data_IF_630119188858
#
_entry.id   IF_630119188858
#
_cell.length_a   1.000
_cell.length_b   1.000
_cell.length_c   1.000
_cell.angle_alpha   90.00
_cell.angle_beta   90.00
_cell.angle_gamma   90.00
#
_symmetry.space_group_name_H-M   'P 1'
#
loop_
_entity.id
_entity.type
_entity.pdbx_description
1 polymer ?
#
# COMPACT_ATOMS: atom_id res chain seq x y z
N UNK A 1 -15.37 -19.81 3.80
CA UNK A 1 -15.42 -20.07 2.78
C UNK A 1 -16.19 -19.29 1.80
N UNK A 2 -17.44 -18.75 1.66
CA UNK A 2 -18.29 -18.73 0.50
C UNK A 2 -18.30 -16.85 0.54
N UNK A 3 -18.09 -16.65 2.13
CA UNK A 3 -17.91 -14.96 2.09
C UNK A 3 -16.55 -13.97 1.11
N UNK A 4 -15.30 -14.91 1.87
CA UNK A 4 -14.14 -14.75 1.55
C UNK A 4 -14.33 -14.82 -0.44
N UNK A 5 -14.60 -15.72 -0.89
CA UNK A 5 -14.51 -16.19 -2.38
C UNK A 5 -15.81 -14.41 -2.91
N UNK A 6 -16.89 -14.44 -2.35
CA UNK A 6 -17.62 -13.24 -2.78
C UNK A 6 -17.05 -12.06 -2.48
N UNK A 7 -16.26 -11.50 -1.37
CA UNK A 7 -15.46 -10.81 -1.25
C UNK A 7 -14.36 -10.15 -2.61
N UNK A 8 -13.67 -11.25 -2.24
CA UNK A 8 -12.53 -11.22 -3.56
C UNK A 8 -13.08 -11.41 -5.15
N UNK A 9 -14.00 -11.86 -5.17
CA UNK A 9 -14.79 -11.93 -6.77
C UNK A 9 -14.97 -9.57 -6.60
N UNK A 10 -15.80 -9.27 -5.81
CA UNK A 10 -16.19 -7.86 -5.65
C UNK A 10 -14.76 -7.06 -5.44
N UNK A 11 -13.74 -7.36 -4.80
CA UNK A 11 -12.54 -6.34 -4.87
C UNK A 11 -11.85 -6.74 -6.47
N UNK A 12 -12.14 -7.93 -7.15
CA UNK A 12 -11.12 -8.04 -8.31
C UNK A 12 -12.14 -7.51 -9.49
N UNK A 13 -13.79 -7.47 -9.47
CA UNK A 13 -14.66 -6.62 -10.22
C UNK A 13 -13.95 -4.82 -10.07
N UNK A 14 -13.90 -4.40 -9.09
CA UNK A 14 -13.68 -3.25 -8.33
C UNK A 14 -12.47 -2.90 -8.99
N UNK A 15 -11.16 -3.80 -8.67
CA UNK A 15 -9.61 -3.66 -9.80
C UNK A 15 -10.27 -3.01 -10.93
N UNK A 16 -10.65 -4.20 -11.55
CA UNK A 16 -10.43 -4.16 -12.84
C UNK A 16 -11.17 -3.55 -13.30
N UNK A 17 -12.23 -2.48 -12.98
CA UNK A 17 -13.06 -1.43 -13.02
C UNK A 17 -12.55 -0.22 -13.44
N UNK A 18 -11.20 0.25 -12.15
CA UNK A 18 -10.83 1.34 -11.70
C UNK A 18 -9.54 1.21 -12.93
N UNK A 19 -8.79 -0.10 -12.62
CA UNK A 19 -7.40 -0.06 -13.73
C UNK A 19 -8.09 0.06 -14.87
N UNK A 20 -9.26 -0.57 -15.67
CA UNK A 20 -8.82 -0.36 -17.08
C UNK A 20 -9.45 1.64 -17.10
N UNK A 21 -10.20 2.40 -16.37
CA UNK A 21 -10.13 3.91 -15.85
C UNK A 21 -9.18 4.61 -16.09
N UNK A 22 -8.22 3.93 -15.54
CA UNK A 22 -6.72 4.90 -14.98
C UNK A 22 -6.04 4.38 -16.36
N UNK A 23 -6.27 3.37 -17.43
CA UNK A 23 -5.03 3.62 -18.62
C UNK A 23 -6.30 3.98 -19.68
N UNK A 24 -7.19 4.87 -19.33
CA UNK A 24 -7.99 5.75 -20.09
C UNK A 24 -7.30 7.66 -20.03
N UNK A 25 -5.79 7.69 -19.53
CA UNK A 25 -5.46 8.58 -19.29
C UNK A 25 -6.07 9.94 -18.47
N UNK A 26 -6.41 11.01 -19.23
CA UNK A 26 -7.05 12.17 -18.61
C UNK A 26 -8.15 11.41 -17.72
N UNK A 27 -9.12 10.57 -18.73
CA UNK A 27 -10.32 10.38 -18.67
C UNK A 27 -10.56 10.10 -17.42
N UNK A 28 -9.53 9.42 -16.71
CA UNK A 28 -9.48 8.85 -15.22
C UNK A 28 -10.27 9.96 -13.65
N UNK A 29 -9.88 10.77 -14.49
CA UNK A 29 -10.66 11.96 -13.34
C UNK A 29 -11.92 12.59 -13.64
N UNK A 30 -12.33 11.50 -13.91
CA UNK A 30 -13.94 11.86 -14.37
C UNK A 30 -14.89 10.38 -13.57
N UNK A 31 -13.72 9.50 -13.40
CA UNK A 31 -14.55 8.34 -12.51
C UNK A 31 -14.76 9.00 -11.34
N UNK A 32 -16.57 8.40 -10.83
CA UNK A 32 -16.70 8.51 -10.23
C UNK A 32 -15.78 8.33 -8.27
N UNK A 33 -16.12 9.63 -7.40
CA UNK A 33 -15.17 8.62 -6.22
C UNK A 33 -15.02 7.88 -5.43
N UNK A 34 -16.96 7.66 -5.49
CA UNK A 34 -17.10 6.25 -4.76
C UNK A 34 -16.68 4.90 -5.54
N UNK A 35 -16.30 4.63 -6.56
CA UNK A 35 -15.51 3.36 -6.89
C UNK A 35 -14.37 3.51 -6.29
N UNK A 36 -13.71 4.18 -6.21
CA UNK A 36 -11.88 4.63 -5.45
C UNK A 36 -12.05 4.24 -4.30
N UNK A 37 -13.22 5.18 -3.50
CA UNK A 37 -13.75 4.56 -2.13
C UNK A 37 -14.17 2.82 -2.46
N UNK A 38 -14.73 2.40 -2.71
CA UNK A 38 -15.11 1.60 -2.36
C UNK A 38 -13.93 0.12 -2.65
N UNK A 39 -13.24 0.68 -3.67
CA UNK A 39 -11.96 -0.36 -3.77
C UNK A 39 -10.71 -0.05 -2.69
N UNK A 40 -10.80 0.73 -2.46
CA UNK A 40 -10.13 1.23 -1.04
C UNK A 40 -10.44 0.43 -0.16
N UNK A 41 -11.50 0.27 0.76
CA UNK A 41 -12.23 -0.28 1.34
C UNK A 41 -11.91 -1.46 1.52
N UNK A 42 -12.39 -2.06 0.34
CA UNK A 42 -11.96 -3.40 -0.38
C UNK A 42 -10.72 -3.70 0.12
N UNK A 43 -9.62 -2.70 -0.08
CA UNK A 43 -8.23 -3.21 0.26
C UNK A 43 -8.06 -3.09 1.51
N UNK A 44 -9.01 -2.61 2.49
CA UNK A 44 -8.34 -2.28 4.07
C UNK A 44 -8.72 -3.38 4.48
N UNK A 45 -9.99 -3.60 4.56
CA UNK A 45 -10.78 -4.64 5.22
C UNK A 45 -10.02 -6.00 4.57
N UNK A 46 -9.20 -5.95 3.53
CA UNK A 46 -8.50 -7.19 3.41
C UNK A 46 -7.43 -7.13 4.33
N UNK A 47 -6.45 -5.97 4.38
CA UNK A 47 -5.03 -5.88 4.71
C UNK A 47 -5.67 -6.38 6.07
N UNK A 48 -6.89 -6.27 6.85
CA UNK A 48 -7.28 -6.31 7.79
C UNK A 48 -7.28 -7.68 8.51
N UNK A 49 -7.78 -8.30 7.29
CA UNK A 49 -7.84 -9.73 7.07
C UNK A 49 -6.63 -10.37 7.62
N UNK A 50 -5.39 -10.25 6.89
CA UNK A 50 -4.50 -10.75 7.21
C UNK A 50 -3.63 -10.35 8.61
N UNK A 51 -4.04 -9.43 9.52
CA UNK A 51 -3.54 -8.81 10.55
C UNK A 51 -4.26 -9.75 11.49
N UNK A 52 -5.60 -10.56 11.16
CA UNK A 52 -6.36 -11.54 11.76
C UNK A 52 -5.65 -12.99 11.45
N UNK A 53 -5.44 -13.52 10.09
CA UNK A 53 -5.48 -15.05 9.63
C UNK A 53 -4.20 -15.47 9.29
N UNK A 54 -4.00 -16.59 9.08
CA UNK A 54 -2.68 -17.47 9.16
C UNK A 54 -2.19 -17.03 7.05
N UNK A 55 -0.87 -16.94 7.00
CA UNK A 55 -0.54 -16.59 5.75
C UNK A 55 -0.86 -17.48 4.59
N UNK A 56 -1.00 -18.26 4.37
CA UNK A 56 -1.87 -19.52 3.84
C UNK A 56 -2.97 -18.35 2.81
N UNK A 57 -3.89 -17.79 3.31
CA UNK A 57 -4.65 -16.74 2.21
C UNK A 57 -3.94 -15.64 1.36
N UNK A 58 -2.69 -15.56 1.86
CA UNK A 58 -1.71 -14.33 1.06
C UNK A 58 -1.26 -14.94 -0.27
N UNK A 59 -0.75 -16.71 -0.07
CA UNK A 59 -0.79 -17.26 -1.41
C UNK A 59 -1.71 -17.87 -2.58
N UNK A 60 -3.06 -18.05 -1.95
CA UNK A 60 -3.96 -18.23 -2.97
C UNK A 60 -4.42 -17.00 -3.99
N UNK A 61 -4.29 -15.48 -3.54
CA UNK A 61 -4.62 -14.83 -4.11
C UNK A 61 -3.66 -13.79 -4.17
N UNK A 62 -2.33 -14.34 -4.08
CA UNK A 62 -0.91 -13.68 -4.37
C UNK A 62 -0.72 -12.30 -5.07
N UNK A 63 -1.19 -12.93 -6.39
CA UNK A 63 -1.39 -12.21 -7.62
C UNK A 63 -2.39 -10.58 -7.39
N UNK A 64 -3.81 -10.79 -7.26
CA UNK A 64 -4.45 -10.31 -6.41
C UNK A 64 -3.83 -9.02 -5.78
N UNK A 65 -3.54 -9.48 -4.58
CA UNK A 65 -2.72 -8.59 -3.61
C UNK A 65 -1.83 -7.70 -4.23
N UNK A 66 -0.98 -8.03 -4.83
CA UNK A 66 0.51 -7.70 -5.87
C UNK A 66 0.20 -6.63 -6.69
N UNK A 67 -1.58 -6.53 -7.57
CA UNK A 67 -1.79 -5.73 -8.64
C UNK A 67 -2.57 -4.73 -7.81
N UNK A 68 -3.36 -5.08 -7.06
CA UNK A 68 -3.83 -4.18 -5.84
C UNK A 68 -2.52 -2.58 -4.93
N UNK A 69 -1.38 -3.40 -4.98
CA UNK A 69 -0.80 -2.94 -3.54
C UNK A 69 0.03 -2.18 -5.33
N UNK A 70 0.35 -2.68 -6.42
CA UNK A 70 1.04 -2.12 -7.25
C UNK A 70 0.53 -0.84 -7.79
N UNK A 71 -1.17 -0.79 -7.89
CA UNK A 71 -1.95 0.29 -8.26
C UNK A 71 -2.43 1.04 -6.98
N UNK A 72 -2.28 0.81 -5.90
CA UNK A 72 -2.06 1.90 -4.79
C UNK A 72 -0.66 2.64 -4.81
N UNK A 73 0.29 1.81 -4.59
CA UNK A 73 1.87 2.57 -5.14
C UNK A 73 1.40 3.76 -6.29
N UNK A 74 0.92 3.31 -7.76
CA UNK A 74 0.98 4.43 -8.03
C UNK A 74 -0.08 5.56 -8.25
N UNK A 75 -0.83 5.47 -7.71
CA UNK A 75 -2.36 5.89 -7.44
C UNK A 75 -2.33 7.02 -6.59
N UNK A 76 -1.74 6.97 -5.40
CA UNK A 76 -2.40 7.62 -4.06
C UNK A 76 -1.41 8.97 -4.02
N UNK A 77 -1.10 9.54 -5.22
CA UNK A 77 -0.26 10.85 -5.56
C UNK A 77 -0.95 11.23 -6.93
N UNK A 78 -1.78 10.57 -7.08
CA UNK A 78 -2.21 10.86 -9.07
C UNK A 78 -2.98 11.98 -8.76
N UNK A 79 -2.41 12.81 -9.21
CA UNK A 79 -3.67 14.27 -9.67
C UNK A 79 -4.84 14.01 -10.25
N UNK A 80 -5.27 13.13 -11.03
CA UNK A 80 -6.37 13.30 -12.17
C UNK A 80 -7.49 12.23 -10.71
N UNK A 81 -6.93 12.03 -9.54
CA UNK A 81 -7.71 11.54 -8.51
C UNK A 81 -8.12 13.35 -7.97
N UNK A 82 -8.81 13.88 -8.08
CA UNK A 82 -9.32 15.56 -7.85
C UNK A 82 -9.52 15.59 -6.59
N UNK A 83 -9.91 14.42 -5.88
CA UNK A 83 -10.90 14.47 -4.41
C UNK A 83 -9.92 14.08 -3.47
N UNK A 84 -9.27 15.05 -2.73
CA UNK A 84 -8.49 15.26 -1.72
C UNK A 84 -8.58 13.97 -0.65
N UNK A 85 -9.78 13.37 0.10
CA UNK A 85 -10.14 12.25 0.26
C UNK A 85 -9.71 11.30 -0.50
N UNK A 86 -10.35 11.02 -1.54
CA UNK A 86 -10.02 9.31 -1.76
C UNK A 86 -8.40 9.21 -2.18
N UNK A 87 -7.70 10.42 -2.39
CA UNK A 87 -6.33 10.35 -2.18
C UNK A 87 -5.50 9.95 -0.74
N UNK A 88 -5.93 10.48 0.09
CA UNK A 88 -5.72 10.23 1.46
C UNK A 88 -6.27 8.80 1.89
N UNK A 89 -7.79 8.28 1.28
CA UNK A 89 -7.83 6.84 1.43
C UNK A 89 -6.49 5.49 0.98
N UNK A 90 -6.60 6.05 -0.06
CA UNK A 90 -5.38 4.99 -0.72
C UNK A 90 -3.92 5.00 -0.26
N UNK A 91 -3.64 5.98 0.18
CA UNK A 91 -2.79 6.40 1.23
C UNK A 91 -2.58 5.55 2.63
N UNK A 92 -4.22 5.79 3.02
CA UNK A 92 -4.11 4.98 4.23
C UNK A 92 -4.23 3.10 4.26
N UNK A 93 -4.87 3.17 3.01
CA UNK A 93 -4.81 1.72 2.53
C UNK A 93 -3.02 1.24 2.72
N UNK A 94 -2.60 1.83 1.65
CA UNK A 94 -1.22 1.31 1.34
C UNK A 94 -0.07 1.55 2.63
N UNK A 95 -0.41 2.47 3.86
CA UNK A 95 -0.19 2.50 4.83
C UNK A 95 -0.40 1.43 5.97
N UNK A 96 -1.72 0.54 5.71
CA UNK A 96 -2.08 -0.88 6.34
C UNK A 96 -1.36 -1.81 5.68
N UNK A 97 -1.39 -1.81 4.70
CA UNK A 97 -0.83 -3.14 3.77
C UNK A 97 1.19 -3.26 4.26
N UNK A 98 1.79 -1.63 4.78
CA UNK A 98 3.23 -1.81 5.62
C UNK A 98 3.28 -2.13 6.81
N UNK A 99 2.05 -2.49 7.33
CA UNK A 99 2.03 -2.59 8.99
C UNK A 99 2.08 -4.05 9.86
N UNK A 100 1.76 -4.86 8.69
CA UNK A 100 1.74 -6.53 9.11
C UNK A 100 2.95 -6.94 8.23
N UNK A 101 3.75 -8.05 8.33
CA UNK A 101 4.54 -8.45 7.45
C UNK A 101 3.98 -8.95 6.31
N UNK A 102 2.98 -10.09 6.45
CA UNK A 102 2.70 -10.46 5.27
C UNK A 102 2.49 -9.41 3.98
N UNK A 103 1.91 -8.51 4.39
CA UNK A 103 1.19 -7.49 3.24
C UNK A 103 2.82 -6.69 3.19
N UNK A 104 3.53 -6.43 4.01
CA UNK A 104 5.00 -5.89 3.90
C UNK A 104 5.46 -7.07 2.24
N UNK A 105 5.56 -8.38 2.71
CA UNK A 105 6.05 -9.29 1.90
C UNK A 105 5.66 -9.05 0.39
N UNK A 106 4.12 -8.72 0.16
CA UNK A 106 3.51 -8.58 -1.54
C UNK A 106 4.30 -7.07 -1.61
N UNK A 107 4.24 -5.82 -0.81
CA UNK A 107 4.94 -5.13 -1.85
C UNK A 107 6.05 -5.18 -1.85
N UNK A 108 7.30 -5.69 -1.01
CA UNK A 108 8.63 -6.47 -1.79
C UNK A 108 8.38 -6.75 -2.99
N UNK A 109 7.64 -7.48 -3.61
CA UNK A 109 7.24 -8.29 -4.43
C UNK A 109 6.53 -7.97 -5.80
N UNK A 110 6.04 -6.56 -5.61
CA UNK A 110 5.81 -5.84 -6.74
C UNK A 110 6.90 -5.27 -7.98
N UNK A 111 5.97 -4.73 -9.43
CA UNK A 111 7.43 -4.50 -9.73
C UNK A 111 8.30 -3.28 -9.37
N UNK A 112 9.61 -3.02 -9.92
CA UNK A 112 10.63 -2.01 -9.53
C UNK A 112 9.83 -0.73 -9.75
N UNK A 113 8.80 -0.44 -10.67
CA UNK A 113 8.84 0.57 -11.13
C UNK A 113 7.98 1.45 -9.75
N UNK A 114 6.70 0.04 -9.94
CA UNK A 114 5.80 0.75 -9.06
C UNK A 114 6.61 1.13 -7.27
N UNK A 115 7.49 0.10 -6.92
CA UNK A 115 8.09 0.47 -5.36
C UNK A 115 8.99 1.76 -5.88
N UNK A 116 9.58 2.24 -6.74
CA UNK A 116 10.34 3.42 -7.02
C UNK A 116 9.12 4.26 -6.55
N UNK A 117 8.30 4.34 -7.81
CA UNK A 117 7.31 5.35 -7.64
C UNK A 117 6.95 5.64 -6.45
N UNK A 118 6.22 4.99 -5.20
CA UNK A 118 6.06 5.09 -4.48
C UNK A 118 7.01 6.12 -3.30
N UNK A 119 8.25 5.31 -3.21
CA UNK A 119 9.00 5.80 -2.32
C UNK A 119 9.27 7.45 -2.98
N UNK A 120 9.56 7.81 -4.02
CA UNK A 120 9.49 8.76 -4.85
C UNK A 120 8.15 9.81 -4.03
N UNK A 121 7.43 9.07 -4.74
CA UNK A 121 6.14 10.20 -4.33
C UNK A 121 5.83 9.88 -2.81
N UNK A 122 6.19 9.73 -1.86
CA UNK A 122 6.44 9.65 -0.41
C UNK A 122 7.20 10.64 -0.35
N UNK A 123 8.44 10.61 -0.75
CA UNK A 123 9.78 12.16 -0.33
C UNK A 123 8.99 13.04 -0.82
N UNK A 124 8.04 13.53 -2.35
CA UNK A 124 8.01 14.53 -2.79
C UNK A 124 7.95 15.52 -2.05
N UNK A 125 7.05 15.67 -0.92
CA UNK A 125 6.41 16.49 0.14
C UNK A 125 8.16 17.38 0.96
N UNK A 126 8.68 16.52 0.98
CA UNK A 126 10.43 17.45 1.32
C UNK A 126 10.91 17.83 0.65
N UNK A 127 11.22 18.13 -0.67
CA UNK A 127 11.08 18.35 -1.80
C UNK A 127 11.17 20.15 -1.33
N UNK A 128 9.77 20.20 -0.85
CA UNK A 128 8.93 21.63 -0.73
C UNK A 128 8.81 22.45 0.80
N UNK A 129 9.56 21.50 1.76
CA UNK A 129 9.68 21.95 3.10
C UNK A 129 8.41 21.86 3.95
N UNK A 130 7.74 21.57 3.66
CA UNK A 130 6.32 20.92 3.75
C UNK A 130 6.27 19.72 4.96
N UNK A 131 5.73 20.09 6.16
CA UNK A 131 5.82 18.90 7.33
C UNK A 131 4.79 17.78 6.82
N UNK A 132 5.83 16.73 6.51
CA UNK A 132 5.40 15.86 5.77
C UNK A 132 4.54 14.39 6.84
N UNK A 133 2.85 14.92 6.50
CA UNK A 133 2.48 13.48 7.28
C UNK A 133 2.30 12.71 7.00
N UNK A 134 3.11 12.23 6.17
CA UNK A 134 2.53 10.70 5.56
C UNK A 134 4.51 10.22 5.75
N UNK A 135 5.20 10.65 6.72
CA UNK A 135 6.71 9.84 7.08
C UNK A 135 6.23 8.79 7.55
N UNK A 136 5.23 8.72 8.67
CA UNK A 136 4.95 7.67 9.23
C UNK A 136 5.21 6.13 8.46
N UNK A 137 4.88 6.37 6.83
CA UNK A 137 4.70 5.28 6.15
C UNK A 137 6.11 4.48 5.93
N UNK A 138 7.13 6.19 5.54
CA UNK A 138 8.63 5.31 5.42
C UNK A 138 9.34 4.99 6.72
N UNK A 139 8.77 5.18 8.04
CA UNK A 139 9.33 5.16 9.20
C UNK A 139 9.05 3.59 9.50
N UNK A 140 7.78 3.03 8.85
CA UNK A 140 7.58 1.81 8.53
C UNK A 140 8.66 0.52 7.96
N UNK A 141 9.21 0.82 7.08
CA UNK A 141 9.80 0.73 6.18
C UNK A 141 11.30 0.46 6.55
N UNK A 142 11.15 1.48 7.60
CA UNK A 142 12.50 1.55 8.38
C UNK A 142 12.70 0.73 10.00
N UNK A 143 11.24 0.52 10.49
CA UNK A 143 11.34 -0.61 11.59
C UNK A 143 11.30 -2.28 11.22
N UNK A 144 11.30 -2.35 9.88
CA UNK A 144 11.09 -3.41 9.18
C UNK A 144 12.61 -4.31 9.40
N UNK A 145 13.08 -5.69 9.27
CA UNK A 145 14.06 -6.56 8.55
C UNK A 145 14.80 -5.89 7.56
N UNK A 146 14.33 -4.51 7.50
CA UNK A 146 15.70 -3.97 6.02
C UNK A 146 16.62 -2.70 7.21
N UNK A 147 16.36 -1.54 5.95
CA UNK A 147 17.66 -0.62 5.72
C UNK A 147 17.74 0.17 7.24
N UNK A 148 17.03 0.20 8.05
CA UNK A 148 17.66 0.85 9.96
C UNK A 148 17.08 -0.18 10.47
N UNK A 149 18.35 -0.26 11.74
CA UNK A 149 17.88 -0.60 13.58
C UNK A 149 18.15 -2.49 12.99
N UNK A 150 19.40 -3.13 12.76
CA UNK A 150 19.81 -4.10 12.73
C UNK A 150 19.84 -4.67 13.85
N UNK A 151 20.16 -3.82 15.19
CA UNK A 151 20.80 -4.18 16.15
C UNK A 151 19.79 -4.75 17.48
N UNK A 152 19.56 -5.89 17.74
CA UNK A 152 19.38 -6.54 18.71
C UNK A 152 19.94 -5.83 20.31
N UNK A 153 21.09 -5.41 20.10
CA UNK A 153 21.82 -4.02 21.02
C UNK A 153 22.80 -3.08 20.39
N UNK A 154 22.41 -1.70 21.05
CA UNK A 154 23.08 -0.81 20.37
C UNK A 154 24.39 -0.37 20.30
N UNK A 155 25.03 -0.55 19.39
CA UNK A 155 26.72 -0.37 19.35
C UNK A 155 27.59 0.15 20.33
N UNK A 156 27.14 0.83 20.91
CA UNK A 156 27.19 1.64 21.95
C UNK A 156 27.44 0.51 23.37
N UNK A 157 26.94 -0.55 23.75
CA UNK A 157 26.67 -1.71 24.21
C UNK A 157 27.02 -2.98 23.99
N UNK A 158 27.78 -3.08 22.63
CA UNK A 158 28.78 -4.20 22.32
C UNK A 158 29.82 -4.12 22.88
N UNK A 159 30.48 -3.13 23.23
CA UNK A 159 31.76 -3.05 23.99
C UNK A 159 31.82 -3.01 25.42
N UNK A 160 30.59 -3.45 26.08
CA UNK A 160 30.53 -3.64 27.76
C UNK A 160 30.86 -4.87 28.17
N UNK A 161 30.38 -5.77 26.80
CA UNK A 161 30.10 -7.35 27.39
C UNK A 161 31.35 -8.17 27.10
N UNK A 162 33.22 -7.15 27.10
CA UNK A 162 34.26 -7.95 27.16
C UNK A 162 35.08 -7.88 28.27
#
# INVERSE_FOLDING_TARGET
>A
PRRITGYVNLLTLTYNSIKAASESGELFGFVPDYYLNVFTELSLGLADSFALQDYQVTQEHASLYRSLTSFLSCHFTDHRIRYTDSREHFMSALAMFVTCRATLTVIENIDEYSRQHMVRSLLQPYDNRVWAQNNWILVRFWKGSGFAFRYFLSPHLKTKIT
#
